data_IF_067719216820
#
_entry.id   IF_067719216820
#
_cell.length_a   1.000
_cell.length_b   1.000
_cell.length_c   1.000
_cell.angle_alpha   90.00
_cell.angle_beta   90.00
_cell.angle_gamma   90.00
#
_symmetry.space_group_name_H-M   'P 1'
#
loop_
_entity.id
_entity.type
_entity.pdbx_description
1 polymer ?
#
# COMPACT_ATOMS: atom_id res chain seq x y z
N UNK A 1 -8.57 29.47 128.62
CA UNK A 1 -10.19 29.25 128.34
C UNK A 1 -10.84 27.95 128.48
N UNK A 2 -11.85 27.73 129.30
CA UNK A 2 -13.33 27.50 129.47
C UNK A 2 -13.67 26.05 128.46
N UNK A 3 -14.59 25.26 129.20
CA UNK A 3 -15.64 25.44 130.46
C UNK A 3 -16.31 23.17 130.07
N UNK A 4 -16.15 22.75 131.70
CA UNK A 4 -17.09 22.62 131.96
C UNK A 4 -18.20 22.38 131.68
N UNK A 5 -18.77 20.82 132.67
CA UNK A 5 -19.79 20.47 133.00
C UNK A 5 -19.67 18.91 133.97
N UNK A 6 -19.73 18.28 134.72
CA UNK A 6 -20.67 18.53 136.02
C UNK A 6 -21.49 17.29 136.08
N UNK A 7 -21.19 16.26 137.34
CA UNK A 7 -22.18 15.36 137.89
C UNK A 7 -21.77 14.64 139.02
N UNK A 8 -22.47 14.30 139.99
CA UNK A 8 -22.07 14.70 141.60
C UNK A 8 -21.60 13.08 142.68
N UNK A 9 -20.85 13.04 143.49
CA UNK A 9 -21.55 12.31 145.06
C UNK A 9 -22.10 11.24 145.08
N UNK A 10 -21.15 10.43 146.02
CA UNK A 10 -21.73 10.03 146.80
C UNK A 10 -20.54 9.13 147.96
N UNK A 11 -20.77 9.35 149.59
CA UNK A 11 -19.92 8.97 150.99
C UNK A 11 -19.46 7.81 151.55
N UNK A 12 -19.26 6.93 151.56
CA UNK A 12 -18.70 6.33 152.86
C UNK A 12 -17.28 6.16 153.61
N UNK A 13 -16.39 5.92 154.89
CA UNK A 13 -15.77 6.26 155.18
C UNK A 13 -14.95 4.79 155.63
N UNK A 14 -13.67 4.94 156.62
CA UNK A 14 -12.17 5.14 156.58
C UNK A 14 -11.02 3.49 157.12
N UNK A 15 -10.25 4.24 156.96
CA UNK A 15 -8.95 3.31 157.84
C UNK A 15 -7.34 3.48 157.15
N UNK A 16 -6.73 4.33 157.42
CA UNK A 16 -4.96 4.04 157.88
C UNK A 16 -4.02 2.71 156.99
N UNK A 17 -3.22 3.01 156.59
CA UNK A 17 -1.72 4.27 156.58
C UNK A 17 -0.39 3.10 157.51
N UNK A 18 -0.11 2.44 157.04
CA UNK A 18 1.05 1.56 157.83
C UNK A 18 2.13 0.50 157.16
N UNK A 19 2.04 0.40 155.87
CA UNK A 19 2.53 -1.05 155.04
C UNK A 19 3.61 -0.50 153.93
N UNK A 20 3.84 0.44 153.80
CA UNK A 20 4.67 1.24 152.52
C UNK A 20 6.27 0.87 152.77
N UNK A 21 6.86 1.34 154.28
CA UNK A 21 8.10 1.57 153.79
C UNK A 21 9.27 0.39 153.58
N UNK A 22 9.27 -1.24 154.19
CA UNK A 22 9.26 -2.13 154.30
C UNK A 22 9.81 -2.69 152.44
N UNK A 23 9.35 -2.66 151.63
CA UNK A 23 9.66 -2.98 150.16
C UNK A 23 10.60 -2.18 149.58
N UNK A 24 10.98 -1.29 149.73
CA UNK A 24 12.21 -0.15 148.97
C UNK A 24 13.91 -0.73 148.63
N UNK A 25 14.10 -1.56 150.13
CA UNK A 25 15.14 -2.32 150.14
C UNK A 25 15.96 -2.98 149.04
N UNK A 26 14.99 -3.97 148.74
CA UNK A 26 15.30 -5.74 147.78
C UNK A 26 15.65 -5.16 146.46
N UNK A 27 15.18 -3.91 146.20
CA UNK A 27 15.34 -3.66 144.38
C UNK A 27 16.57 -2.85 143.95
N UNK A 28 17.89 -2.17 144.84
CA UNK A 28 19.01 -2.30 144.57
C UNK A 28 20.15 -2.75 143.99
N UNK A 29 20.63 -4.46 144.69
CA UNK A 29 21.59 -5.11 144.22
C UNK A 29 21.00 -5.94 143.17
N UNK A 30 19.86 -5.96 142.71
CA UNK A 30 19.08 -6.54 141.41
C UNK A 30 19.55 -5.75 140.19
N UNK A 31 19.55 -4.38 140.33
CA UNK A 31 19.93 -3.51 139.62
C UNK A 31 21.68 -3.75 138.78
N UNK A 32 21.96 -4.10 139.46
CA UNK A 32 23.59 -4.12 138.77
C UNK A 32 23.86 -5.14 138.25
N UNK A 33 23.85 -6.33 138.14
CA UNK A 33 23.95 -7.62 137.46
C UNK A 33 22.92 -7.26 136.24
N UNK A 34 21.52 -7.33 136.26
CA UNK A 34 20.92 -6.33 134.71
C UNK A 34 21.54 -5.44 133.91
N UNK A 35 22.38 -4.35 134.80
CA UNK A 35 24.01 -3.16 134.36
C UNK A 35 25.11 -4.18 133.50
N UNK A 36 25.63 -4.92 133.85
CA UNK A 36 26.48 -5.98 132.97
C UNK A 36 26.29 -7.21 131.82
N UNK A 37 24.88 -7.46 132.16
CA UNK A 37 23.76 -8.09 131.00
C UNK A 37 23.36 -7.31 129.86
N UNK A 38 23.36 -6.13 130.33
CA UNK A 38 23.08 -5.05 129.62
C UNK A 38 24.19 -4.55 128.51
N UNK A 39 25.17 -4.65 128.82
CA UNK A 39 26.22 -4.11 128.05
C UNK A 39 26.76 -5.33 127.24
N UNK A 40 26.78 -6.10 127.36
CA UNK A 40 27.30 -7.45 126.80
C UNK A 40 25.81 -7.27 125.35
N UNK A 41 24.75 -7.50 125.97
CA UNK A 41 23.78 -7.10 124.70
C UNK A 41 23.51 -6.10 123.99
N UNK A 42 24.25 -4.59 124.99
CA UNK A 42 24.16 -3.71 123.70
C UNK A 42 25.06 -3.91 122.67
N UNK A 43 26.68 -4.52 123.03
CA UNK A 43 27.85 -5.06 121.75
C UNK A 43 27.28 -6.00 120.91
N UNK A 44 26.17 -6.81 121.21
CA UNK A 44 25.91 -7.46 120.02
C UNK A 44 24.49 -7.28 119.64
N UNK A 45 24.12 -6.17 120.11
CA UNK A 45 23.10 -5.45 119.38
C UNK A 45 23.70 -4.35 118.29
N UNK A 46 24.55 -3.76 118.49
CA UNK A 46 25.45 -3.02 117.80
C UNK A 46 26.33 -3.64 116.57
N UNK A 47 26.82 -4.89 116.49
CA UNK A 47 27.14 -5.45 115.58
C UNK A 47 25.99 -6.47 114.96
N UNK A 48 24.67 -6.77 115.49
CA UNK A 48 23.92 -6.93 114.16
C UNK A 48 23.11 -6.03 113.95
N UNK A 49 23.18 -4.25 114.65
CA UNK A 49 23.14 -2.92 113.88
C UNK A 49 23.90 -3.02 112.53
N UNK A 50 24.61 -3.17 112.76
CA UNK A 50 25.87 -2.42 111.61
C UNK A 50 25.63 -3.77 110.42
N UNK A 51 25.86 -5.46 111.01
CA UNK A 51 25.47 -6.28 109.55
C UNK A 51 24.02 -6.28 109.04
N UNK A 52 22.32 -5.35 109.75
CA UNK A 52 21.15 -5.00 109.51
C UNK A 52 21.67 -3.71 108.89
N UNK A 53 22.42 -3.11 108.61
CA UNK A 53 22.66 -1.04 108.06
C UNK A 53 23.37 -2.38 106.63
N UNK A 54 24.22 -2.91 106.60
CA UNK A 54 24.88 -3.37 105.51
C UNK A 54 24.02 -4.06 104.56
N UNK A 55 23.18 -5.16 105.05
CA UNK A 55 22.12 -5.57 104.29
C UNK A 55 21.01 -4.76 103.55
N UNK A 56 20.68 -3.15 104.15
CA UNK A 56 19.87 -2.53 104.21
C UNK A 56 20.50 -1.68 103.07
N UNK A 57 21.64 -1.50 103.08
CA UNK A 57 22.08 -0.76 102.05
C UNK A 57 22.13 -1.84 100.71
N UNK A 58 22.75 -2.98 100.85
CA UNK A 58 23.17 -4.00 99.82
C UNK A 58 21.27 -4.39 99.33
N UNK A 59 20.22 -4.09 100.26
CA UNK A 59 19.00 -4.42 99.66
C UNK A 59 18.48 -2.68 98.82
N UNK A 60 18.76 -1.93 99.69
CA UNK A 60 18.68 -0.35 98.94
C UNK A 60 18.90 -0.19 97.34
N UNK A 61 20.41 -1.21 97.34
CA UNK A 61 21.03 -0.92 95.68
C UNK A 61 20.43 -1.97 94.99
N UNK A 62 19.79 -2.89 95.13
CA UNK A 62 19.02 -3.72 94.28
C UNK A 62 17.63 -2.86 94.13
N UNK A 63 17.16 -2.51 94.90
CA UNK A 63 15.71 -2.17 95.02
C UNK A 63 16.26 -0.63 93.69
N UNK A 64 17.22 -0.20 94.20
CA UNK A 64 17.78 0.75 93.16
C UNK A 64 18.07 0.23 91.70
N UNK A 65 18.46 -0.72 91.46
CA UNK A 65 18.83 -1.24 90.06
C UNK A 65 17.45 -2.03 89.70
N UNK A 66 16.59 -2.57 90.41
CA UNK A 66 15.56 -2.94 89.98
C UNK A 66 14.52 -1.72 89.41
N UNK A 67 14.79 -0.75 90.02
CA UNK A 67 13.59 0.10 89.92
C UNK A 67 14.05 0.99 88.31
N UNK A 68 15.53 0.96 88.02
CA UNK A 68 15.85 1.35 86.69
C UNK A 68 15.65 0.22 85.63
N UNK A 69 15.78 -0.92 86.19
CA UNK A 69 15.40 -1.96 84.74
C UNK A 69 13.92 -2.38 84.87
N UNK A 70 13.07 -1.87 85.69
CA UNK A 70 11.91 -1.45 85.44
C UNK A 70 11.37 0.20 84.72
N UNK A 71 12.32 0.89 84.77
CA UNK A 71 12.35 2.09 84.54
C UNK A 71 12.25 1.55 82.75
N UNK A 72 13.88 1.06 82.28
CA UNK A 72 13.98 0.91 81.29
C UNK A 72 13.18 -0.26 80.37
N UNK A 73 12.55 -1.54 80.84
CA UNK A 73 11.69 -2.09 80.32
C UNK A 73 10.22 -1.65 79.65
N UNK A 74 9.81 -0.55 80.85
CA UNK A 74 8.71 0.30 81.14
C UNK A 74 9.10 1.25 79.18
N UNK A 75 9.84 1.58 79.24
CA UNK A 75 10.47 2.59 78.08
C UNK A 75 10.40 1.71 76.99
N UNK A 76 11.38 0.42 76.76
CA UNK A 76 10.93 -0.62 76.14
C UNK A 76 9.78 -0.78 75.35
N UNK A 77 8.98 -0.86 76.30
CA UNK A 77 7.23 -1.57 75.99
C UNK A 77 6.43 -0.24 75.42
N UNK A 78 6.90 0.65 75.85
CA UNK A 78 6.37 2.27 75.00
C UNK A 78 7.03 1.86 73.73
N UNK A 79 8.09 2.16 73.69
CA UNK A 79 8.55 2.24 72.16
C UNK A 79 8.06 0.98 71.18
N UNK A 80 8.27 -0.37 71.84
CA UNK A 80 7.48 -0.85 70.64
C UNK A 80 6.24 -1.09 70.45
N UNK A 81 5.73 -0.51 71.36
CA UNK A 81 3.95 -0.01 71.29
C UNK A 81 3.94 1.42 70.27
N UNK A 82 4.87 2.31 70.27
CA UNK A 82 4.89 3.32 69.21
C UNK A 82 5.35 2.79 67.38
N UNK A 83 6.54 1.92 67.83
CA UNK A 83 6.83 1.10 66.46
C UNK A 83 5.18 0.42 66.01
N UNK A 84 4.88 -0.61 66.61
CA UNK A 84 3.61 -1.28 66.42
C UNK A 84 2.36 -0.33 65.64
N UNK A 85 2.49 0.51 66.16
CA UNK A 85 1.42 1.85 65.97
C UNK A 85 1.73 2.14 64.74
N UNK A 86 3.22 2.66 64.83
CA UNK A 86 3.28 3.37 63.41
C UNK A 86 3.44 2.36 61.93
N UNK A 87 4.24 1.17 62.18
CA UNK A 87 4.23 0.02 61.16
C UNK A 87 3.04 -0.05 60.43
N UNK A 88 1.64 -0.15 61.76
CA UNK A 88 0.46 -0.42 61.29
C UNK A 88 -0.12 0.99 60.41
N UNK A 89 0.36 2.16 61.03
CA UNK A 89 -0.16 3.16 60.06
C UNK A 89 0.38 3.28 58.59
N UNK A 90 1.54 2.43 58.14
CA UNK A 90 2.43 3.13 57.47
C UNK A 90 2.08 1.42 56.48
N UNK A 91 1.09 0.60 57.04
CA UNK A 91 1.13 -0.58 56.31
C UNK A 91 -0.40 -0.39 55.69
N UNK A 92 -1.70 0.59 57.01
CA UNK A 92 -2.90 0.92 56.15
C UNK A 92 -2.65 2.19 55.00
N UNK A 93 -1.58 2.81 55.50
CA UNK A 93 -1.50 3.69 54.27
C UNK A 93 -1.02 3.47 53.04
N UNK A 94 -0.21 2.26 52.79
CA UNK A 94 0.40 1.57 52.13
C UNK A 94 -1.05 0.82 50.87
N UNK A 95 -1.58 0.09 51.71
CA UNK A 95 -2.97 -0.41 51.57
C UNK A 95 -3.88 -0.04 50.90
N UNK A 96 -4.11 1.88 51.62
CA UNK A 96 -5.09 2.63 50.66
C UNK A 96 -4.33 2.98 49.36
N UNK A 97 -2.84 3.59 49.49
CA UNK A 97 -2.57 3.85 47.98
C UNK A 97 -2.65 2.56 46.98
N UNK A 98 -2.58 1.81 47.28
CA UNK A 98 -2.29 0.22 46.67
C UNK A 98 -3.93 0.26 45.88
N UNK A 99 -4.70 0.50 46.53
CA UNK A 99 -6.58 0.33 46.59
C UNK A 99 -6.69 1.47 45.56
N UNK A 100 -6.18 2.48 45.80
CA UNK A 100 -6.00 3.64 44.76
C UNK A 100 -5.34 3.82 43.73
N UNK A 101 -4.51 3.53 43.50
CA UNK A 101 -3.69 2.83 42.32
C UNK A 101 -4.61 1.83 40.88
N UNK A 102 -4.90 0.87 41.93
CA UNK A 102 -5.83 -0.63 41.14
C UNK A 102 -6.90 0.36 40.51
N UNK A 103 -7.93 1.04 41.19
CA UNK A 103 -8.70 1.63 40.65
C UNK A 103 -8.33 2.37 39.49
N UNK A 104 -7.48 3.53 39.67
CA UNK A 104 -7.21 4.17 38.55
C UNK A 104 -6.58 3.60 37.33
N UNK A 105 -5.74 2.45 37.19
CA UNK A 105 -5.52 1.52 36.31
C UNK A 105 -6.18 0.91 35.63
N UNK A 106 -7.65 0.31 36.43
CA UNK A 106 -8.80 0.07 35.80
C UNK A 106 -9.49 1.40 34.92
N UNK A 107 -9.46 2.53 35.48
CA UNK A 107 -9.96 3.31 35.15
C UNK A 107 -9.42 4.17 33.46
N UNK A 108 -8.24 3.89 33.37
CA UNK A 108 -7.12 3.80 32.28
C UNK A 108 -7.38 2.92 31.62
N UNK A 109 -7.43 1.30 31.77
CA UNK A 109 -7.74 0.51 30.67
C UNK A 109 -9.33 0.43 30.21
N UNK A 110 -10.26 0.78 31.15
CA UNK A 110 -11.90 0.91 30.55
C UNK A 110 -11.50 2.11 29.35
N UNK A 111 -11.17 3.20 29.48
CA UNK A 111 -10.79 4.48 28.72
C UNK A 111 -10.01 4.19 27.30
N UNK A 112 -9.02 3.12 27.38
CA UNK A 112 -7.93 2.54 26.88
C UNK A 112 -8.94 1.44 25.53
N UNK A 113 -9.98 0.91 26.20
CA UNK A 113 -10.50 -0.19 25.39
C UNK A 113 -12.15 1.04 24.73
N UNK A 114 -12.77 1.89 24.93
CA UNK A 114 -13.48 2.68 24.81
C UNK A 114 -12.87 3.48 23.62
N UNK A 115 -11.42 4.29 23.96
CA UNK A 115 -10.74 4.66 22.10
C UNK A 115 -10.50 3.54 21.61
N UNK A 116 -9.92 2.56 21.78
CA UNK A 116 -10.05 1.37 20.75
C UNK A 116 -10.85 1.09 20.02
N UNK A 117 -12.00 0.89 20.66
CA UNK A 117 -13.63 0.75 20.19
C UNK A 117 -13.89 1.70 19.38
N UNK A 118 -13.83 3.04 19.74
CA UNK A 118 -13.92 4.45 18.92
C UNK A 118 -13.20 4.38 17.41
N UNK A 119 -11.97 3.54 17.91
CA UNK A 119 -10.92 4.11 16.41
C UNK A 119 -11.33 2.94 14.98
N UNK A 120 -12.07 1.28 15.96
CA UNK A 120 -12.32 0.62 15.01
C UNK A 120 -13.76 1.29 14.38
N UNK A 121 -14.67 1.49 14.85
CA UNK A 121 -15.78 2.59 14.42
C UNK A 121 -15.56 3.65 13.23
N UNK A 122 -13.94 4.54 13.84
CA UNK A 122 -13.67 5.35 12.63
C UNK A 122 -13.45 4.82 11.24
N UNK A 123 -12.46 3.25 11.46
CA UNK A 123 -12.35 2.73 10.40
C UNK A 123 -12.99 2.23 9.29
N UNK A 124 -13.75 1.25 9.98
CA UNK A 124 -15.03 1.29 9.52
C UNK A 124 -15.86 2.31 8.77
N UNK A 125 -15.67 3.35 9.47
CA UNK A 125 -16.49 4.31 8.35
C UNK A 125 -15.44 5.33 7.74
N UNK A 126 -14.33 5.06 7.66
CA UNK A 126 -13.73 5.04 6.45
C UNK A 126 -14.16 4.49 5.24
N UNK A 127 -13.85 3.41 5.73
CA UNK A 127 -13.69 2.02 4.86
C UNK A 127 -15.32 2.07 3.99
N UNK A 128 -16.20 2.31 4.40
CA UNK A 128 -17.46 2.91 3.78
C UNK A 128 -17.57 3.60 3.29
N UNK A 129 -17.23 4.98 3.42
CA UNK A 129 -16.94 6.59 2.63
C UNK A 129 -15.87 6.28 1.60
N UNK A 130 -15.01 5.62 1.37
CA UNK A 130 -13.99 5.14 0.78
C UNK A 130 -14.60 4.15 -0.57
N UNK A 131 -15.53 2.74 -0.08
CA UNK A 131 -16.26 2.37 -0.81
C UNK A 131 -17.52 3.08 -1.54
N UNK A 132 -18.03 4.06 -0.89
CA UNK A 132 -19.20 5.08 -1.52
C UNK A 132 -18.28 6.06 -2.69
N UNK A 133 -17.64 6.62 -2.20
CA UNK A 133 -16.80 7.31 -3.17
C UNK A 133 -16.18 7.05 -4.21
N UNK A 134 -15.47 5.38 -4.12
CA UNK A 134 -15.50 4.38 -5.54
C UNK A 134 -16.53 4.26 -6.09
N UNK A 135 -17.82 3.92 -5.92
CA UNK A 135 -19.25 3.74 -5.96
C UNK A 135 -19.66 5.18 -6.54
N UNK A 136 -19.67 6.01 -5.90
CA UNK A 136 -19.87 6.97 -6.86
C UNK A 136 -19.41 8.09 -7.58
N UNK A 137 -17.79 7.34 -7.95
CA UNK A 137 -17.22 7.64 -8.92
C UNK A 137 -17.35 7.09 -10.43
N UNK A 138 -17.28 5.38 -9.76
CA UNK A 138 -17.94 4.86 -10.98
C UNK A 138 -19.24 4.91 -11.12
N UNK A 139 -20.31 5.62 -10.60
CA UNK A 139 -21.49 5.64 -10.89
C UNK A 139 -21.35 6.87 -11.91
N UNK A 140 -21.08 8.21 -11.36
CA UNK A 140 -20.86 9.71 -11.94
C UNK A 140 -19.87 9.24 -13.82
N UNK A 141 -19.07 8.24 -13.54
CA UNK A 141 -18.46 7.98 -15.10
C UNK A 141 -19.05 7.01 -15.71
N UNK A 142 -20.24 5.83 -15.04
CA UNK A 142 -21.02 5.52 -16.01
C UNK A 142 -22.53 6.76 -16.29
N UNK A 143 -22.79 7.70 -15.66
CA UNK A 143 -23.62 8.24 -15.48
C UNK A 143 -23.66 9.69 -16.79
N UNK A 144 -22.48 9.90 -17.20
CA UNK A 144 -22.25 10.82 -17.65
C UNK A 144 -21.92 10.57 -19.25
N UNK A 145 -21.29 9.22 -19.69
CA UNK A 145 -21.57 8.53 -20.68
C UNK A 145 -21.90 7.30 -20.56
N UNK A 146 -22.74 7.02 -22.22
CA UNK A 146 -23.60 5.39 -21.87
C UNK A 146 -22.40 4.26 -21.68
N UNK A 147 -22.38 3.68 -20.98
CA UNK A 147 -21.83 2.03 -20.92
C UNK A 147 -21.12 1.66 -22.21
N UNK A 148 -21.82 1.85 -23.38
CA UNK A 148 -20.73 1.63 -24.76
C UNK A 148 -19.75 2.52 -24.98
N UNK A 149 -19.24 3.73 -24.24
CA UNK A 149 -18.14 4.49 -25.10
C UNK A 149 -17.91 4.78 -23.23
N UNK A 150 -17.79 3.87 -22.34
CA UNK A 150 -16.99 3.77 -21.42
C UNK A 150 -15.75 3.71 -21.85
N UNK A 151 -14.47 4.81 -21.06
CA UNK A 151 -13.27 4.43 -21.75
C UNK A 151 -12.67 2.93 -21.11
N UNK A 152 -11.93 2.30 -22.29
CA UNK A 152 -11.33 0.94 -21.95
C UNK A 152 -10.04 1.23 -21.05
N UNK A 153 -9.98 0.72 -20.51
CA UNK A 153 -9.05 0.99 -19.36
C UNK A 153 -7.15 0.60 -20.49
N UNK A 154 -6.19 1.77 -19.85
CA UNK A 154 -5.04 1.61 -20.48
C UNK A 154 -4.32 0.06 -20.81
N UNK A 155 -4.09 -0.49 -19.12
CA UNK A 155 -3.92 -2.48 -19.58
C UNK A 155 -4.59 -2.88 -20.75
N UNK A 156 -5.72 -2.50 -20.50
CA UNK A 156 -6.61 -3.58 -21.92
C UNK A 156 -6.51 -3.39 -23.29
N UNK A 157 -5.96 -2.20 -23.78
CA UNK A 157 -5.96 -1.68 -24.81
C UNK A 157 -4.18 -2.25 -25.39
N UNK A 158 -3.62 -2.00 -24.23
CA UNK A 158 -1.65 -3.01 -24.68
C UNK A 158 -2.09 -3.81 -24.61
N UNK A 159 -2.96 -4.58 -23.76
CA UNK A 159 -3.20 -6.39 -24.25
C UNK A 159 -3.29 -6.55 -25.25
N UNK A 160 -4.62 -5.92 -25.91
CA UNK A 160 -5.39 -6.20 -27.27
C UNK A 160 -4.20 -5.78 -28.07
N UNK A 161 -3.61 -4.84 -28.32
CA UNK A 161 -2.26 -4.52 -29.44
C UNK A 161 -1.46 -5.39 -29.46
N UNK A 162 -1.13 -6.29 -28.13
CA UNK A 162 -0.01 -7.17 -27.64
C UNK A 162 -0.64 -8.29 -28.53
N UNK A 163 -1.59 -8.36 -28.23
CA UNK A 163 -2.72 -9.58 -29.02
C UNK A 163 -2.46 -9.90 -30.60
N UNK A 164 -2.94 -8.86 -31.14
CA UNK A 164 -2.68 -8.37 -32.36
C UNK A 164 -1.62 -8.42 -32.96
N UNK A 165 -0.66 -8.04 -31.88
CA UNK A 165 0.85 -8.37 -33.12
C UNK A 165 1.15 -10.03 -32.88
N UNK A 166 0.97 -10.52 -31.88
CA UNK A 166 1.16 -12.07 -31.54
C UNK A 166 0.43 -13.02 -32.64
N UNK A 167 -0.73 -12.42 -32.89
CA UNK A 167 -1.48 -13.02 -34.04
C UNK A 167 -1.00 -12.62 -35.05
N UNK A 168 -0.56 -11.69 -35.80
CA UNK A 168 -0.13 -10.98 -36.83
C UNK A 168 1.64 -11.89 -37.19
N UNK A 169 2.07 -11.99 -36.04
CA UNK A 169 3.05 -12.89 -36.52
C UNK A 169 2.87 -14.25 -36.11
N UNK A 170 1.96 -15.33 -35.96
CA UNK A 170 1.18 -16.31 -36.02
C UNK A 170 1.04 -16.50 -37.36
N UNK A 171 0.06 -15.61 -38.07
CA UNK A 171 -0.38 -15.83 -39.01
C UNK A 171 0.62 -15.85 -40.11
N UNK A 172 1.57 -14.84 -40.34
CA UNK A 172 2.82 -14.80 -40.92
C UNK A 172 3.62 -16.13 -40.62
N UNK A 173 3.71 -16.47 -39.38
CA UNK A 173 4.28 -17.73 -39.55
C UNK A 173 3.50 -19.02 -40.70
N UNK A 174 2.69 -19.16 -40.58
CA UNK A 174 1.95 -20.37 -41.63
C UNK A 174 2.01 -19.60 -42.59
N UNK A 175 2.04 -18.68 -43.45
CA UNK A 175 1.48 -18.18 -44.15
C UNK A 175 3.11 -18.10 -44.83
N UNK A 176 4.37 -18.63 -44.56
CA UNK A 176 5.16 -17.84 -44.90
C UNK A 176 6.64 -18.89 -45.58
N UNK A 177 5.80 -19.27 -46.74
CA UNK A 177 6.31 -20.59 -47.65
C UNK A 177 7.42 -20.04 -48.43
N UNK A 178 7.98 -18.57 -48.20
CA UNK A 178 8.87 -18.48 -49.24
C UNK A 178 10.83 -18.96 -48.81
N UNK A 179 11.82 -19.28 -49.48
CA UNK A 179 12.97 -19.87 -49.02
C UNK A 179 13.70 -17.77 -49.30
N UNK A 180 14.78 -17.83 -48.77
CA UNK A 180 15.48 -16.40 -48.48
C UNK A 180 16.10 -16.73 -50.09
N UNK A 181 16.62 -17.35 -50.62
CA UNK A 181 16.52 -16.79 -52.25
C UNK A 181 15.35 -16.35 -53.20
N UNK A 182 13.81 -16.70 -52.68
CA UNK A 182 13.13 -16.46 -53.27
C UNK A 182 12.45 -15.25 -52.96
N UNK A 183 12.79 -15.10 -51.57
CA UNK A 183 12.44 -13.55 -51.19
C UNK A 183 13.71 -12.44 -51.71
N UNK A 184 14.56 -12.68 -51.81
CA UNK A 184 15.84 -12.00 -52.21
C UNK A 184 16.05 -11.66 -53.90
N UNK A 185 15.33 -12.71 -54.47
CA UNK A 185 14.57 -12.37 -56.14
C UNK A 185 14.72 -11.25 -56.52
N UNK A 186 15.41 -10.20 -57.21
CA UNK A 186 15.93 -8.99 -57.62
C UNK A 186 14.58 -8.18 -57.67
N UNK A 187 13.52 -8.45 -58.61
CA UNK A 187 12.21 -8.08 -59.14
C UNK A 187 11.29 -8.27 -57.49
N UNK A 188 11.18 -9.04 -56.98
CA UNK A 188 10.58 -9.89 -55.62
C UNK A 188 10.91 -8.69 -54.52
N UNK A 189 12.14 -8.80 -54.64
CA UNK A 189 13.07 -7.96 -53.58
C UNK A 189 12.65 -6.52 -53.80
N UNK A 190 12.73 -5.69 -54.86
CA UNK A 190 12.31 -4.40 -55.21
C UNK A 190 11.18 -4.09 -54.29
N UNK A 191 10.21 -5.12 -55.27
CA UNK A 191 8.61 -5.06 -54.65
C UNK A 191 8.25 -5.11 -52.98
N UNK A 192 9.18 -5.69 -52.50
CA UNK A 192 8.90 -5.85 -51.29
C UNK A 192 9.69 -4.29 -50.41
N UNK A 193 11.03 -4.16 -51.00
CA UNK A 193 11.59 -3.27 -50.25
C UNK A 193 10.63 -1.65 -50.58
N UNK A 194 10.06 -1.28 -51.92
CA UNK A 194 9.34 -0.25 -52.22
C UNK A 194 8.12 -0.19 -50.88
N UNK A 195 7.27 -1.50 -50.63
CA UNK A 195 6.45 -1.46 -50.16
C UNK A 195 7.06 -1.52 -49.12
N UNK A 196 7.88 -1.76 -48.03
CA UNK A 196 8.20 -1.72 -46.51
C UNK A 196 8.71 -0.37 -46.53
N UNK A 197 9.39 0.39 -47.45
CA UNK A 197 9.65 1.65 -47.85
C UNK A 197 8.32 2.61 -47.67
N UNK A 198 7.53 2.13 -48.31
CA UNK A 198 6.10 3.38 -49.03
C UNK A 198 5.10 3.31 -47.14
N UNK A 199 5.48 1.89 -46.04
CA UNK A 199 4.89 1.90 -44.77
C UNK A 199 6.19 2.37 -44.07
N UNK A 200 6.85 2.91 -44.18
CA UNK A 200 7.66 3.83 -43.56
C UNK A 200 8.63 2.52 -42.16
N UNK A 201 8.44 1.01 -42.68
CA UNK A 201 8.85 0.05 -42.15
C UNK A 201 10.70 0.18 -42.21
N UNK A 202 11.30 0.58 -43.03
CA UNK A 202 12.89 0.77 -43.00
C UNK A 202 12.94 1.70 -44.13
N UNK A 203 13.99 2.52 -43.88
CA UNK A 203 14.62 4.19 -44.48
C UNK A 203 15.05 3.67 -45.86
N UNK A 204 15.45 4.86 -46.80
CA UNK A 204 15.68 4.15 -48.11
C UNK A 204 17.33 3.71 -48.56
N UNK A 205 18.07 3.76 -47.81
CA UNK A 205 19.18 3.29 -47.47
C UNK A 205 19.41 1.93 -46.85
N UNK A 206 18.04 1.92 -46.50
CA UNK A 206 18.60 0.61 -45.67
C UNK A 206 19.26 -1.14 -46.52
N UNK A 207 20.08 -1.14 -45.65
CA UNK A 207 21.28 -2.14 -45.71
C UNK A 207 20.53 -3.67 -46.01
N UNK A 208 19.30 -3.61 -45.54
CA UNK A 208 18.24 -5.01 -45.74
C UNK A 208 18.93 -5.93 -46.11
N UNK A 209 18.99 -6.41 -47.37
CA UNK A 209 19.61 -7.34 -47.90
C UNK A 209 20.98 -8.10 -47.59
N UNK A 210 21.64 -7.06 -47.30
CA UNK A 210 23.46 -7.91 -46.65
C UNK A 210 22.81 -8.37 -45.33
N UNK A 211 22.01 -7.16 -44.36
CA UNK A 211 21.77 -8.16 -43.12
C UNK A 211 20.91 -9.20 -43.10
N UNK A 212 19.98 -9.45 -43.89
CA UNK A 212 19.05 -10.68 -43.99
C UNK A 212 20.23 -11.76 -44.57
N UNK A 213 21.41 -11.94 -45.69
CA UNK A 213 22.19 -12.61 -46.04
C UNK A 213 23.07 -13.41 -44.87
N UNK A 214 23.34 -11.74 -43.70
CA UNK A 214 23.92 -12.26 -43.00
C UNK A 214 23.66 -13.26 -41.42
N UNK A 215 22.34 -12.91 -41.33
CA UNK A 215 21.64 -13.50 -39.99
C UNK A 215 21.89 -14.55 -40.16
N UNK A 216 22.01 -15.57 -39.44
CA UNK A 216 21.99 -16.98 -39.45
C UNK A 216 19.95 -17.50 -39.00
N UNK A 217 19.57 -16.38 -38.14
CA UNK A 217 18.21 -16.91 -38.37
C UNK A 217 17.31 -16.77 -39.61
N UNK A 218 17.92 -15.66 -40.33
CA UNK A 218 17.49 -15.71 -41.56
C UNK A 218 17.37 -16.66 -42.36
N UNK A 219 18.37 -17.39 -42.63
CA UNK A 219 18.48 -18.35 -43.58
C UNK A 219 17.94 -19.64 -42.91
N UNK A 220 16.97 -19.65 -42.06
CA UNK A 220 15.69 -21.11 -41.74
C UNK A 220 15.06 -20.68 -42.98
N UNK A 221 14.32 -21.89 -43.53
CA UNK A 221 13.09 -21.42 -44.34
C UNK A 221 11.91 -20.76 -43.64
N UNK A 222 11.61 -19.85 -44.69
CA UNK A 222 10.42 -19.29 -44.07
C UNK A 222 10.41 -17.78 -43.36
N UNK A 223 11.97 -17.64 -41.93
CA UNK A 223 12.08 -16.81 -41.38
C UNK A 223 12.39 -15.26 -42.22
N UNK A 224 12.90 -14.89 -43.03
CA UNK A 224 12.83 -14.01 -43.93
C UNK A 224 11.54 -13.30 -44.04
N UNK A 225 10.65 -14.43 -44.91
CA UNK A 225 9.27 -14.03 -45.11
C UNK A 225 8.63 -14.12 -44.40
N UNK A 226 8.27 -14.50 -43.14
CA UNK A 226 8.09 -13.87 -42.00
C UNK A 226 8.32 -13.14 -41.09
N UNK A 227 9.02 -12.74 -41.24
CA UNK A 227 9.94 -11.34 -40.62
C UNK A 227 8.93 -10.00 -41.23
N UNK A 228 9.11 -10.09 -42.80
CA UNK A 228 9.34 -9.25 -43.76
C UNK A 228 7.00 -8.65 -43.43
N UNK A 229 6.74 -9.81 -43.68
CA UNK A 229 5.40 -10.28 -43.76
C UNK A 229 4.82 -9.09 -42.22
N UNK A 230 5.18 -9.88 -41.54
CA UNK A 230 4.63 -9.68 -40.06
C UNK A 230 4.75 -8.09 -39.85
N UNK A 231 5.97 -7.04 -40.70
CA UNK A 231 6.62 -6.28 -40.52
C UNK A 231 4.99 -5.32 -41.48
N UNK A 232 5.15 -5.94 -42.45
CA UNK A 232 4.34 -5.31 -43.56
C UNK A 232 2.80 -4.93 -42.68
N UNK A 233 2.28 -6.56 -42.72
CA UNK A 233 1.28 -6.81 -42.06
C UNK A 233 0.65 -5.43 -40.90
N UNK A 234 1.77 -5.92 -39.54
CA UNK A 234 1.48 -4.91 -38.87
C UNK A 234 1.15 -3.21 -38.95
N UNK A 235 2.42 -3.03 -39.98
CA UNK A 235 2.05 -1.61 -39.98
C UNK A 235 0.52 -1.34 -41.04
N UNK A 236 0.81 -1.91 -41.48
CA UNK A 236 -1.10 -1.54 -42.54
C UNK A 236 -2.05 -1.94 -41.44
N UNK A 237 -2.16 -2.99 -40.88
CA UNK A 237 -3.01 -2.38 -39.65
C UNK A 237 -2.85 -1.28 -38.65
N UNK A 238 -1.70 -1.19 -38.40
CA UNK A 238 -1.52 -0.09 -37.00
C UNK A 238 -1.99 1.20 -37.64
N UNK A 239 -1.16 1.22 -38.69
CA UNK A 239 -1.17 2.98 -39.13
C UNK A 239 -2.37 3.36 -40.04
N UNK A 240 -3.38 2.02 -41.02
CA UNK A 240 -4.01 2.24 -41.71
C UNK A 240 -5.69 1.88 -40.80
N UNK A 241 -5.68 1.42 -39.98
CA UNK A 241 -6.89 0.94 -38.73
C UNK A 241 -6.44 1.62 -37.46
N UNK A 242 -5.70 1.18 -36.77
CA UNK A 242 -5.32 1.96 -35.64
C UNK A 242 -5.12 3.35 -35.56
N UNK A 243 -4.13 3.64 -36.40
CA UNK A 243 -3.69 4.92 -36.39
C UNK A 243 -4.57 6.20 -37.25
N UNK A 244 -5.50 5.33 -37.93
CA UNK A 244 -6.65 6.65 -38.64
C UNK A 244 -8.00 6.50 -38.11
N UNK A 245 -8.71 7.76 -37.17
CA UNK A 245 -9.92 7.50 -37.43
C UNK A 245 -11.14 7.29 -38.14
N UNK A 246 -10.72 7.98 -38.94
CA UNK A 246 -11.65 7.45 -40.27
C UNK A 246 -11.57 6.10 -41.37
N UNK A 247 -10.41 5.35 -40.87
CA UNK A 247 -10.25 3.76 -41.57
C UNK A 247 -11.51 3.70 -42.13
N UNK A 248 -12.79 4.09 -41.22
CA UNK A 248 -13.99 3.01 -42.50
C UNK A 248 -14.51 3.77 -43.24
N UNK A 249 -13.74 5.07 -43.77
CA UNK A 249 -14.16 5.62 -44.83
C UNK A 249 -13.61 5.06 -46.53
N UNK A 250 -14.00 4.19 -46.78
CA UNK A 250 -13.68 3.89 -48.02
C UNK A 250 -14.44 3.56 -49.22
N UNK A 251 -15.42 3.83 -49.33
CA UNK A 251 -16.72 4.13 -50.13
C UNK A 251 -16.62 4.89 -51.36
N UNK A 252 -16.33 4.94 -52.76
CA UNK A 252 -16.51 5.62 -53.79
C UNK A 252 -17.65 6.00 -53.75
N UNK A 253 -18.18 7.13 -54.98
CA UNK A 253 -19.35 8.33 -55.37
C UNK A 253 -20.15 7.09 -55.30
N UNK A 254 -20.76 5.64 -55.82
CA UNK A 254 -21.76 5.12 -56.32
C UNK A 254 -22.42 4.02 -54.70
N UNK A 255 -21.46 3.93 -53.78
CA UNK A 255 -21.39 3.10 -52.65
C UNK A 255 -22.18 3.41 -51.89
N UNK A 256 -23.21 2.27 -51.64
CA UNK A 256 -23.89 2.57 -50.11
C UNK A 256 -22.79 2.24 -49.03
N UNK A 257 -21.56 3.09 -48.88
CA UNK A 257 -21.05 2.96 -47.42
C UNK A 257 -20.25 4.24 -47.06
N UNK A 258 -19.70 4.64 -46.34
CA UNK A 258 -18.67 5.99 -46.09
C UNK A 258 -17.77 6.50 -47.00
N UNK A 259 -18.11 6.98 -47.51
CA UNK A 259 -17.14 7.74 -48.82
C UNK A 259 -15.44 8.06 -48.19
N UNK A 260 -14.94 7.67 -49.21
CA UNK A 260 -13.21 8.30 -48.74
C UNK A 260 -13.05 9.56 -48.41
N UNK A 261 -13.56 10.12 -49.91
CA UNK A 261 -13.29 11.83 -50.07
C UNK A 261 -13.87 12.20 -48.27
N UNK A 262 -14.72 12.23 -48.28
CA UNK A 262 -15.64 12.86 -46.61
C UNK A 262 -14.47 12.72 -45.56
N UNK A 263 -13.97 11.50 -45.06
CA UNK A 263 -13.43 10.81 -44.39
C UNK A 263 -11.83 11.71 -44.48
N UNK A 264 -11.33 12.47 -45.64
CA UNK A 264 -9.96 12.96 -45.99
C UNK A 264 -10.23 14.04 -45.60
N UNK A 265 -11.80 14.51 -46.02
CA UNK A 265 -12.67 16.14 -45.84
C UNK A 265 -12.22 16.57 -44.18
N UNK A 266 -12.70 15.66 -43.66
CA UNK A 266 -12.72 15.61 -42.19
C UNK A 266 -11.51 16.04 -41.56
N UNK A 267 -10.82 15.06 -41.91
CA UNK A 267 -9.21 14.93 -41.31
C UNK A 267 -8.59 16.37 -41.22
N UNK A 268 -8.47 16.90 -43.12
CA UNK A 268 -7.96 18.12 -43.26
C UNK A 268 -8.67 19.27 -41.92
N UNK A 269 -9.97 19.09 -41.89
CA UNK A 269 -10.77 19.64 -41.13
C UNK A 269 -10.42 19.77 -39.35
N UNK A 270 -10.50 18.72 -39.26
CA UNK A 270 -9.47 18.96 -38.00
C UNK A 270 -8.23 19.18 -37.76
N UNK A 271 -7.36 18.29 -38.72
CA UNK A 271 -5.87 19.60 -38.55
C UNK A 271 -6.01 21.24 -38.68
N UNK A 272 -6.60 21.65 -38.83
CA UNK A 272 -6.75 23.19 -39.26
C UNK A 272 -7.39 23.72 -37.66
N UNK A 273 -8.19 22.72 -37.10
CA UNK A 273 -8.90 22.91 -35.92
C UNK A 273 -7.89 22.96 -34.55
N UNK A 274 -6.70 21.41 -34.69
CA UNK A 274 -5.73 20.98 -34.03
C UNK A 274 -4.74 22.35 -33.59
N UNK A 275 -4.19 22.74 -34.58
CA UNK A 275 -3.35 24.54 -34.75
C UNK A 275 -3.43 25.10 -33.75
N UNK A 276 -5.20 25.61 -33.42
CA UNK A 276 -5.52 26.63 -32.68
C UNK A 276 -6.12 25.97 -31.48
N UNK A 277 -6.88 25.08 -31.38
CA UNK A 277 -7.50 24.19 -30.22
C UNK A 277 -8.01 22.84 -30.41
N UNK A 278 -6.72 22.10 -30.05
CA UNK A 278 -6.52 20.30 -29.83
C UNK A 278 -7.81 19.46 -29.03
N UNK A 279 -8.20 20.25 -28.14
CA UNK A 279 -9.26 19.58 -27.53
C UNK A 279 -10.35 19.56 -28.06
N UNK A 280 -10.42 20.85 -28.62
CA UNK A 280 -11.91 20.70 -29.68
C UNK A 280 -11.86 19.80 -31.02
N UNK A 281 -10.83 20.42 -31.44
CA UNK A 281 -10.42 19.22 -32.67
C UNK A 281 -11.17 17.64 -32.28
N UNK A 282 -10.36 17.17 -31.52
CA UNK A 282 -10.42 15.73 -30.76
C UNK A 282 -12.04 15.50 -30.19
N UNK A 283 -12.64 16.37 -29.48
CA UNK A 283 -13.92 16.61 -29.26
C UNK A 283 -15.04 16.27 -30.40
N UNK A 284 -14.76 17.14 -31.33
CA UNK A 284 -15.27 16.98 -32.40
C UNK A 284 -15.15 15.55 -33.26
N UNK A 285 -14.20 15.10 -33.59
CA UNK A 285 -14.43 13.99 -33.71
C UNK A 285 -14.35 12.35 -33.22
N UNK A 286 -14.46 12.76 -31.73
CA UNK A 286 -14.70 11.51 -30.67
C UNK A 286 -16.72 11.48 -31.12
N UNK A 287 -17.43 13.10 -31.24
CA UNK A 287 -18.56 13.46 -31.21
C UNK A 287 -19.10 12.63 -32.43
N UNK A 288 -18.09 13.13 -33.18
CA UNK A 288 -18.55 13.04 -35.02
C UNK A 288 -18.71 10.80 -35.32
N UNK A 289 -17.76 10.58 -34.31
CA UNK A 289 -18.01 8.92 -34.63
C UNK A 289 -19.14 8.27 -33.93
N UNK A 290 -19.14 8.61 -32.58
CA UNK A 290 -20.45 8.37 -31.76
C UNK A 290 -21.86 9.02 -32.08
N UNK A 291 -21.88 9.64 -33.24
CA UNK A 291 -23.26 9.93 -33.82
C UNK A 291 -23.33 8.85 -35.04
N UNK A 292 -22.42 8.53 -35.49
CA UNK A 292 -22.34 7.60 -37.00
C UNK A 292 -22.63 6.20 -36.37
N UNK A 293 -22.53 5.56 -34.79
CA UNK A 293 -22.80 4.46 -34.13
C UNK A 293 -23.64 4.41 -32.48
N UNK A 294 -25.07 5.24 -32.62
CA UNK A 294 -25.14 5.96 -31.56
C UNK A 294 -25.30 4.61 -30.58
N UNK A 295 -25.83 4.96 -29.20
CA UNK A 295 -25.53 3.48 -28.13
C UNK A 295 -27.43 3.42 -28.44
N UNK A 296 -28.15 4.15 -28.15
CA UNK A 296 -29.91 3.45 -28.15
C UNK A 296 -29.95 2.30 -28.98
N UNK A 297 -30.63 1.49 -28.13
CA UNK A 297 -31.37 0.34 -28.75
C UNK A 297 -32.20 0.67 -30.43
N UNK A 298 -32.33 -0.61 -31.38
CA UNK A 298 -32.47 -0.39 -32.50
C UNK A 298 -34.49 0.31 -32.85
N UNK A 299 -34.92 0.70 -32.31
CA UNK A 299 -36.51 1.26 -32.37
C UNK A 299 -36.44 2.19 -33.06
N UNK A 300 -35.63 2.81 -33.76
CA UNK A 300 -35.74 3.62 -34.39
C UNK A 300 -35.05 3.31 -36.21
N UNK A 301 -35.33 2.98 -37.17
CA UNK A 301 -35.28 2.56 -38.46
C UNK A 301 -34.23 3.24 -39.04
N UNK A 302 -34.07 4.60 -38.83
CA UNK A 302 -32.98 5.17 -39.41
C UNK A 302 -31.70 5.10 -38.62
N UNK A 303 -31.61 5.32 -37.33
CA UNK A 303 -30.41 4.45 -36.44
C UNK A 303 -29.98 3.48 -36.76
N UNK A 304 -30.91 2.56 -37.03
CA UNK A 304 -30.29 1.25 -37.64
C UNK A 304 -29.69 1.29 -38.94
N UNK A 305 -30.10 1.88 -39.82
CA UNK A 305 -30.14 1.94 -40.91
C UNK A 305 -27.98 2.46 -40.95
N UNK A 306 -28.11 3.66 -40.57
CA UNK A 306 -26.83 4.16 -40.30
C UNK A 306 -25.93 3.17 -39.33
N UNK A 307 -26.12 2.44 -38.35
CA UNK A 307 -25.32 1.53 -37.85
C UNK A 307 -25.12 0.49 -38.71
N UNK A 308 -25.69 -0.24 -39.37
CA UNK A 308 -25.76 -1.12 -41.04
C UNK A 308 -24.85 -0.53 -41.83
N UNK A 309 -24.97 1.19 -42.32
CA UNK A 309 -24.04 1.26 -42.95
C UNK A 309 -22.47 1.51 -42.60
N UNK A 310 -22.23 2.24 -41.30
CA UNK A 310 -20.67 2.11 -40.58
C UNK A 310 -20.64 0.85 -40.87
N UNK A 311 -21.18 -0.16 -39.95
CA UNK A 311 -20.56 -1.40 -39.84
C UNK A 311 -20.52 -2.26 -41.24
N UNK A 312 -21.25 -1.86 -42.22
CA UNK A 312 -20.54 -2.21 -43.62
C UNK A 312 -19.24 -1.72 -44.25
N UNK A 313 -19.43 -0.63 -43.91
CA UNK A 313 -18.21 0.50 -44.33
C UNK A 313 -16.59 -0.17 -43.38
N UNK A 314 -16.97 -0.61 -42.31
CA UNK A 314 -15.28 -1.09 -41.34
C UNK A 314 -15.45 -2.42 -41.76
N UNK A 315 -16.50 -3.62 -42.46
CA UNK A 315 -16.13 -4.43 -43.22
C UNK A 315 -15.14 -4.47 -44.45
N UNK A 316 -15.63 -3.48 -45.44
CA UNK A 316 -15.14 -3.17 -46.61
C UNK A 316 -13.85 -2.50 -46.16
N UNK A 317 -13.15 -1.72 -45.12
CA UNK A 317 -12.17 -1.32 -45.10
C UNK A 317 -11.32 -2.45 -44.95
N UNK A 318 -11.47 -3.54 -43.97
CA UNK A 318 -11.43 -4.74 -43.36
C UNK A 318 -10.63 -5.55 -44.31
N UNK A 319 -11.62 -6.08 -45.51
CA UNK A 319 -11.36 -6.52 -46.69
C UNK A 319 -10.39 -5.90 -47.78
N UNK A 320 -10.15 -4.49 -47.51
CA UNK A 320 -8.95 -3.97 -48.28
C UNK A 320 -8.21 -3.93 -48.33
N UNK A 321 -7.93 -4.09 -46.72
CA UNK A 321 -6.19 -4.35 -45.75
C UNK A 321 -5.93 -5.79 -45.95
N UNK A 322 -6.78 -6.50 -46.17
CA UNK A 322 -6.45 -7.95 -45.91
C UNK A 322 -6.45 -8.09 -47.34
N UNK A 323 -7.15 -7.97 -48.32
CA UNK A 323 -6.72 -8.37 -49.90
C UNK A 323 -5.21 -7.40 -50.08
N UNK A 324 -4.86 -6.24 -49.91
CA UNK A 324 -3.40 -5.53 -50.30
C UNK A 324 -2.45 -6.08 -49.81
N UNK A 325 -2.58 -6.90 -48.24
CA UNK A 325 -1.57 -7.11 -47.79
C UNK A 325 -0.86 -8.80 -48.52
N UNK A 326 -1.97 -9.57 -48.75
CA UNK A 326 -2.26 -11.01 -49.24
C UNK A 326 -1.38 -10.84 -50.92
N UNK A 327 -1.73 -9.93 -51.81
CA UNK A 327 -1.74 -9.46 -53.11
C UNK A 327 -0.35 -9.26 -53.02
N UNK A 328 -0.05 -8.44 -52.23
CA UNK A 328 1.87 -7.59 -52.37
C UNK A 328 2.93 -8.31 -52.02
N UNK A 329 2.60 -9.08 -51.18
CA UNK A 329 3.53 -9.91 -50.32
C UNK A 329 3.85 -11.46 -50.37
N UNK A 330 2.54 -12.09 -50.63
CA UNK A 330 2.55 -13.49 -50.80
C UNK A 330 2.54 -14.21 -52.33
N UNK A 331 2.56 -13.47 -52.80
CA UNK A 331 2.57 -13.60 -54.31
C UNK A 331 1.25 -14.70 -54.99
N UNK A 332 2.01 -15.36 -55.57
CA UNK A 332 0.27 -16.37 -56.43
C UNK A 332 0.76 -17.87 -55.40
N UNK A 333 -1.11 -18.00 -54.82
CA UNK A 333 -1.68 -18.83 -54.06
C UNK A 333 -2.64 -20.13 -54.78
N UNK A 334 -2.39 -20.89 -53.82
CA UNK A 334 -3.29 -21.74 -54.10
C UNK A 334 -5.13 -21.32 -53.95
N UNK A 335 -6.19 -21.42 -54.19
CA UNK A 335 -7.46 -21.26 -53.76
C UNK A 335 -7.74 -21.39 -52.05
N UNK A 336 -7.25 -22.69 -51.81
CA UNK A 336 -7.35 -23.32 -50.56
C UNK A 336 -6.30 -22.30 -49.72
N UNK A 337 -4.91 -21.91 -50.20
CA UNK A 337 -3.75 -21.10 -49.21
C UNK A 337 -4.31 -19.92 -49.70
N UNK A 338 -4.99 -19.33 -50.43
CA UNK A 338 -5.68 -18.03 -50.47
C UNK A 338 -6.38 -17.82 -49.41
N UNK A 339 -7.81 -18.63 -49.21
CA UNK A 339 -9.33 -18.80 -48.39
C UNK A 339 -8.19 -18.64 -46.89
N UNK A 340 -7.57 -19.67 -46.61
CA UNK A 340 -6.68 -19.93 -45.57
C UNK A 340 -5.94 -19.02 -44.74
N UNK A 341 -5.48 -18.48 -45.80
CA UNK A 341 -4.28 -16.80 -45.18
C UNK A 341 -5.36 -15.74 -45.14
N UNK A 342 -6.56 -15.71 -46.16
CA UNK A 342 -7.41 -14.44 -46.24
C UNK A 342 -8.18 -14.59 -45.05
N UNK A 343 -9.05 -15.89 -44.43
CA UNK A 343 -9.60 -15.68 -42.96
C UNK A 343 -8.60 -15.44 -41.96
N UNK A 344 -7.73 -15.77 -42.07
CA UNK A 344 -6.79 -15.72 -40.85
C UNK A 344 -6.27 -14.24 -40.21
N UNK A 345 -6.07 -13.84 -41.28
CA UNK A 345 -5.72 -12.34 -41.29
C UNK A 345 -7.20 -11.50 -41.25
N UNK A 346 -8.45 -11.87 -42.07
CA UNK A 346 -10.03 -10.90 -41.72
C UNK A 346 -9.95 -10.92 -40.14
N UNK A 347 -10.20 -11.96 -39.99
CA UNK A 347 -10.07 -12.27 -38.06
C UNK A 347 -9.33 -11.17 -37.37
N UNK A 348 -8.10 -11.26 -37.96
CA UNK A 348 -7.02 -10.25 -36.88
C UNK A 348 -7.24 -8.80 -37.13
N UNK A 349 -7.50 -8.24 -38.75
CA UNK A 349 -8.31 -6.68 -38.81
C UNK A 349 -9.51 -6.35 -38.59
N UNK A 350 -10.30 -7.87 -38.32
CA UNK A 350 -11.73 -7.23 -37.76
C UNK A 350 -11.62 -6.97 -36.39
N UNK A 351 -10.71 -7.53 -35.65
CA UNK A 351 -10.44 -7.48 -34.32
C UNK A 351 -9.88 -5.80 -33.90
N UNK A 352 -8.94 -5.51 -34.94
CA UNK A 352 -8.03 -3.79 -35.31
C UNK A 352 -9.48 -3.11 -35.37
N UNK A 353 -9.99 -3.78 -36.16
CA UNK A 353 -11.10 -2.12 -36.71
C UNK A 353 -12.01 -2.16 -35.16
N UNK A 354 -12.23 -3.12 -34.89
CA UNK A 354 -13.63 -3.22 -33.32
C UNK A 354 -12.27 -2.37 -32.29
N UNK A 355 -10.78 -2.21 -31.54
CA UNK A 355 -10.52 -1.75 -30.74
C UNK A 355 -10.27 -0.03 -31.86
N UNK A 356 -9.89 0.02 -33.32
CA UNK A 356 -9.71 1.14 -33.48
C UNK A 356 -11.00 2.51 -33.06
N UNK A 357 -11.99 1.70 -33.36
CA UNK A 357 -13.35 2.20 -33.42
C UNK A 357 -13.72 2.47 -31.91
N UNK A 358 -13.48 2.01 -30.86
CA UNK A 358 -13.08 1.99 -29.36
C UNK A 358 -12.18 2.91 -28.49
N UNK A 359 -10.81 3.08 -29.57
CA UNK A 359 -10.22 4.05 -29.45
C UNK A 359 -10.85 5.48 -29.89
N UNK A 360 -11.02 5.57 -31.12
CA UNK A 360 -11.58 6.60 -31.72
C UNK A 360 -12.92 6.97 -31.49
N UNK A 361 -13.54 6.61 -30.61
CA UNK A 361 -15.01 7.13 -30.21
C UNK A 361 -14.66 7.93 -28.67
N UNK A 362 -13.44 8.01 -28.24
CA UNK A 362 -12.57 8.97 -27.01
C UNK A 362 -11.93 10.29 -27.11
N UNK A 363 -11.96 10.67 -26.72
CA UNK A 363 -11.27 12.28 -26.72
C UNK A 363 -9.70 11.91 -27.01
N UNK A 364 -8.99 11.31 -26.36
CA UNK A 364 -7.50 10.59 -26.13
C UNK A 364 -6.91 10.61 -27.49
N UNK A 365 -6.03 11.16 -28.29
CA UNK A 365 -5.68 10.54 -29.49
C UNK A 365 -4.28 9.68 -29.76
N UNK A 366 -5.14 8.58 -30.64
CA UNK A 366 -3.81 7.51 -30.86
C UNK A 366 -2.99 8.32 -32.06
N UNK A 367 -1.68 8.00 -31.94
CA UNK A 367 -0.91 8.47 -33.11
C UNK A 367 0.43 6.90 -33.00
N UNK A 368 0.66 6.87 -34.22
CA UNK A 368 1.36 5.39 -34.72
C UNK A 368 2.28 6.03 -35.97
N UNK A 369 3.90 5.91 -34.92
CA UNK A 369 4.65 6.43 -35.63
C UNK A 369 5.70 5.36 -36.27
N UNK A 370 5.76 5.48 -37.46
CA UNK A 370 6.66 4.99 -38.49
C UNK A 370 8.26 5.48 -38.13
N UNK A 371 9.23 4.75 -39.14
CA UNK A 371 10.56 5.19 -38.92
C UNK A 371 10.75 6.91 -38.85
N UNK A 372 10.06 7.49 -40.07
CA UNK A 372 10.60 8.84 -40.18
C UNK A 372 10.00 9.61 -38.89
N UNK A 373 8.86 9.66 -38.14
CA UNK A 373 8.53 10.25 -37.43
C UNK A 373 8.87 10.13 -36.10
N UNK A 374 9.52 8.41 -35.86
CA UNK A 374 10.31 7.88 -34.74
C UNK A 374 12.03 8.81 -34.39
N UNK A 375 12.28 9.00 -36.13
CA UNK A 375 13.81 9.64 -35.92
C UNK A 375 13.82 10.87 -36.09
N UNK A 376 12.12 11.23 -35.83
CA UNK A 376 12.41 12.86 -36.09
C UNK A 376 12.53 13.12 -34.59
N UNK A 377 11.42 12.43 -33.60
CA UNK A 377 11.30 12.47 -32.17
C UNK A 377 12.43 12.09 -31.26
N UNK A 378 13.49 10.88 -31.21
CA UNK A 378 14.25 10.03 -30.89
C UNK A 378 15.75 11.22 -30.98
N UNK A 379 15.48 11.78 -32.51
CA UNK A 379 17.24 11.97 -32.76
C UNK A 379 18.22 10.60 -32.76
N UNK A 380 17.69 10.04 -32.68
CA UNK A 380 18.36 8.76 -33.14
C UNK A 380 17.53 7.32 -33.40
N UNK A 381 18.53 6.65 -34.24
CA UNK A 381 17.69 5.20 -34.96
C UNK A 381 18.68 4.28 -34.36
N UNK A 382 18.65 4.18 -33.47
CA UNK A 382 19.81 3.18 -32.47
C UNK A 382 18.78 2.54 -31.50
N UNK A 383 19.25 1.09 -31.25
CA UNK A 383 18.82 0.51 -29.69
C UNK A 383 19.20 0.87 -29.36
N UNK A 384 18.42 0.97 -27.67
CA UNK A 384 19.05 0.45 -26.30
C UNK A 384 18.10 0.23 -25.40
N UNK A 385 18.88 -0.60 -24.72
CA UNK A 385 18.40 -1.10 -23.31
C UNK A 385 17.04 -1.06 -22.88
N UNK A 386 17.48 0.46 -22.36
CA UNK A 386 16.34 1.70 -21.53
C UNK A 386 15.51 2.09 -22.53
N UNK A 387 15.60 1.82 -23.53
CA UNK A 387 14.73 2.70 -24.38
C UNK A 387 13.03 2.44 -24.09
N UNK A 388 11.99 3.46 -23.85
CA UNK A 388 10.74 3.48 -23.67
C UNK A 388 10.39 3.10 -24.65
N UNK A 389 11.18 3.39 -26.01
CA UNK A 389 9.83 3.33 -27.60
C UNK A 389 10.30 2.59 -27.95
N UNK A 390 11.35 1.55 -28.34
CA UNK A 390 11.63 0.22 -28.55
C UNK A 390 12.20 -1.00 -27.25
N UNK A 391 11.49 -2.40 -28.52
CA UNK A 391 11.30 -3.59 -27.63
C UNK A 391 12.13 -4.30 -29.23
N UNK A 392 13.41 -5.13 -28.94
CA UNK A 392 13.72 -6.08 -29.90
C UNK A 392 13.09 -7.16 -29.78
N UNK A 393 13.26 -7.26 -31.64
CA UNK A 393 12.29 -8.51 -31.92
C UNK A 393 13.37 -10.09 -31.38
N UNK A 394 11.78 -10.98 -31.09
CA UNK A 394 12.22 -12.05 -30.35
C UNK A 394 13.07 -13.00 -31.11
N UNK A 395 13.81 -12.28 -32.39
CA UNK A 395 14.97 -13.37 -32.69
C UNK A 395 16.07 -12.96 -32.56
N UNK A 396 16.24 -11.85 -31.33
CA UNK A 396 17.42 -11.41 -30.67
C UNK A 396 17.52 -12.63 -29.35
N UNK A 397 16.25 -12.77 -29.00
CA UNK A 397 16.74 -13.55 -28.06
C UNK A 397 17.87 -14.08 -27.15
N UNK A 398 18.72 -14.79 -27.64
CA UNK A 398 19.74 -15.60 -27.91
C UNK A 398 21.29 -14.50 -27.06
N UNK A 399 20.67 -13.77 -27.97
CA UNK A 399 21.92 -12.62 -27.64
C UNK A 399 22.01 -11.38 -27.16
N UNK A 400 20.46 -11.38 -26.09
CA UNK A 400 20.13 -10.61 -24.96
C UNK A 400 19.69 -11.51 -23.74
N UNK A 401 20.16 -13.29 -23.92
CA UNK A 401 20.13 -13.68 -22.85
C UNK A 401 20.79 -13.64 -21.63
N UNK A 402 22.44 -13.27 -21.81
CA UNK A 402 23.48 -13.19 -20.91
C UNK A 402 23.57 -11.76 -20.64
N UNK A 403 23.43 -10.57 -21.50
CA UNK A 403 23.54 -9.42 -21.34
C UNK A 403 22.95 -8.86 -22.50
N UNK A 404 22.18 -8.15 -21.29
CA UNK A 404 20.60 -7.24 -21.72
C UNK A 404 21.10 -5.92 -22.96
N UNK A 405 21.87 -5.62 -22.49
CA UNK A 405 22.64 -4.37 -23.10
C UNK A 405 23.87 -4.82 -24.72
N UNK A 406 23.72 -6.51 -25.12
CA UNK A 406 24.81 -6.67 -25.73
C UNK A 406 24.34 -5.75 -27.47
N UNK A 407 23.10 -5.54 -27.60
CA UNK A 407 22.64 -4.86 -28.80
C UNK A 407 22.74 -3.18 -28.75
N UNK A 408 23.11 -2.27 -27.20
CA UNK A 408 23.05 -1.34 -27.11
C UNK A 408 23.74 -0.56 -28.58
N UNK A 409 23.54 0.45 -28.59
CA UNK A 409 24.19 1.29 -29.62
C UNK A 409 24.01 0.79 -31.40
N UNK A 410 23.77 -0.48 -31.30
CA UNK A 410 23.44 -1.10 -32.87
C UNK A 410 22.52 -0.56 -33.65
N UNK A 411 22.33 -0.17 -34.83
CA UNK A 411 21.85 0.23 -35.49
C UNK A 411 20.52 -0.32 -36.14
N UNK A 412 19.25 0.41 -35.99
CA UNK A 412 17.69 -0.27 -36.19
C UNK A 412 17.95 -0.96 -37.78
N UNK A 413 17.61 -1.93 -38.38
CA UNK A 413 17.32 -2.34 -39.58
C UNK A 413 16.27 -2.03 -40.24
N UNK A 414 15.08 -3.05 -39.43
CA UNK A 414 13.66 -2.88 -40.00
C UNK A 414 13.05 -2.50 -38.57
N UNK A 415 11.79 -2.10 -38.90
CA UNK A 415 11.07 -1.77 -37.70
C UNK A 415 9.59 -2.91 -38.45
N UNK A 416 9.81 -3.71 -37.35
CA UNK A 416 8.69 -5.13 -37.44
C UNK A 416 7.58 -4.36 -36.99
N UNK A 417 7.09 -3.43 -36.13
CA UNK A 417 6.06 -3.10 -35.80
C UNK A 417 6.34 -1.67 -35.59
N UNK A 418 5.44 -0.71 -35.81
CA UNK A 418 5.21 1.06 -35.34
C UNK A 418 5.11 1.18 -33.28
N UNK A 419 5.65 2.18 -33.70
CA UNK A 419 5.53 2.54 -32.56
C UNK A 419 3.95 3.39 -31.84
N UNK A 420 3.30 2.88 -30.85
CA UNK A 420 1.75 3.54 -30.90
C UNK A 420 1.79 3.98 -29.68
N UNK A 421 1.47 5.06 -29.20
CA UNK A 421 1.44 6.17 -28.27
C UNK A 421 -0.01 7.05 -28.35
N UNK A 422 -0.59 7.28 -27.10
CA UNK A 422 -1.59 8.15 -26.84
C UNK A 422 -1.41 9.41 -26.36
N UNK A 423 -1.95 10.11 -27.21
CA UNK A 423 -2.13 11.79 -26.59
C UNK A 423 -3.16 12.17 -25.34
N UNK A 424 -2.98 12.90 -24.55
CA UNK A 424 -4.36 13.38 -24.02
C UNK A 424 -4.76 12.01 -23.26
N UNK A 425 -5.58 12.84 -21.87
CA UNK A 425 -6.31 12.01 -20.90
C UNK A 425 -7.74 12.01 -21.42
N UNK A 426 -8.75 10.64 -21.01
CA UNK A 426 -10.16 10.47 -21.31
C UNK A 426 -11.28 12.19 -21.35
N UNK A 427 -10.69 12.92 -20.71
CA UNK A 427 -11.61 14.22 -20.73
C UNK A 427 -11.04 15.31 -21.96
N UNK A 428 -10.19 14.56 -22.71
CA UNK A 428 -9.33 15.34 -23.77
C UNK A 428 -8.49 16.86 -23.61
N UNK A 429 -7.88 16.43 -22.24
CA UNK A 429 -6.91 17.14 -21.94
C UNK A 429 -5.50 16.81 -21.52
N UNK A 430 -4.41 17.27 -21.82
CA UNK A 430 -2.94 17.18 -21.47
C UNK A 430 -1.86 16.31 -22.71
N UNK A 431 -2.53 16.69 -24.08
CA UNK A 431 -1.85 16.36 -25.14
C UNK A 431 -0.63 16.43 -25.48
N UNK A 432 0.50 17.16 -24.47
CA UNK A 432 1.66 16.86 -24.55
C UNK A 432 2.15 16.20 -23.74
N UNK A 433 1.28 15.61 -22.94
CA UNK A 433 1.53 13.94 -22.54
C UNK A 433 1.39 13.04 -23.13
N UNK A 434 2.66 11.87 -24.04
CA UNK A 434 1.97 11.05 -24.88
C UNK A 434 2.68 9.61 -23.93
N UNK A 435 1.67 8.84 -23.77
CA UNK A 435 2.27 7.86 -22.86
C UNK A 435 2.45 6.64 -24.57
N UNK A 436 3.49 5.51 -23.84
CA UNK A 436 3.65 4.49 -24.96
C UNK A 436 2.38 3.37 -24.88
N UNK A 437 1.23 3.04 -25.74
CA UNK A 437 0.19 1.96 -25.61
C UNK A 437 1.27 0.54 -26.37
N UNK A 438 2.37 1.10 -27.01
CA UNK A 438 3.44 0.06 -27.66
C UNK A 438 4.48 0.24 -28.23
N UNK A 439 5.72 -0.38 -27.53
CA UNK A 439 6.91 -0.15 -28.09
C UNK A 439 6.64 -0.20 -29.55
N UNK A 440 7.70 0.29 -30.47
CA UNK A 440 7.89 -0.40 -31.66
C UNK A 440 8.82 -1.34 -31.85
N UNK A 441 8.55 -2.64 -32.33
CA UNK A 441 9.62 -3.90 -32.54
C UNK A 441 10.63 -3.43 -33.40
N UNK A 442 11.91 -3.62 -33.21
CA UNK A 442 12.97 -3.37 -33.98
C UNK A 442 13.93 -4.80 -34.28
N UNK A 443 14.04 -4.94 -35.51
CA UNK A 443 15.17 -5.86 -35.92
C UNK A 443 16.77 -5.26 -36.33
N UNK A 444 17.27 -5.33 -35.23
CA UNK A 444 18.65 -5.30 -35.84
C UNK A 444 19.63 -6.61 -36.40
N UNK A 445 20.77 -5.75 -37.62
CA UNK A 445 20.81 -6.36 -39.00
C UNK A 445 21.91 -7.26 -39.24
#
# INVERSE_FOLDING_TARGET
MIRSLVAPTQVVQPTLQKRDEERLGKIGVKNQELYEAYLEYRTKARAQEKQIEQMVTFNEFQAQENKILESTNLRLREQVMQHSYAAKQIRDAADEAVAAAKQKVTAVQDKGESVAKSCRDYEKQIERLESTIRNMQAAQLHAVESTQWAPLPTFEIEHRLKLLHSGVRQWAESNSGLTLEQVLDPERFKSTMQALMLRGCIQPDARLRECLLRNRAMLKPGKASQVLLTAAVSFDILSKIIGDPFFAFVGGMDDCVLRKCHGADIEILLGLIRNSDEAGAEALRCQLLRLLDPPTAEADSSVAFVKDLVKESRHRAMVEVVNSAIDEFMGPLSNEQYEHAYNGLAALVHDACELSWALWTRKARVEVHNWSSIKHQTNSMSYKSTSDVFEVHPLHKRDLEHTPEALDGHSITLLCTPLVLVAGNAEGEQYENKAVLKKAIVWIG
#
